data_IF_320667742416
#
_entry.id   IF_320667742416
#
_cell.length_a   1.000
_cell.length_b   1.000
_cell.length_c   1.000
_cell.angle_alpha   90.00
_cell.angle_beta   90.00
_cell.angle_gamma   90.00
#
_symmetry.space_group_name_H-M   'P 1'
#
loop_
_entity.id
_entity.type
_entity.pdbx_description
1 polymer ?
#
# COMPACT_ATOMS: atom_id res chain seq x y z
N UNK A 1 -12.48 -23.33 8.66
CA UNK A 1 -12.01 -21.31 8.46
C UNK A 1 -13.25 -20.67 8.79
N UNK A 2 -13.56 -19.83 9.08
CA UNK A 2 -15.00 -19.27 9.05
C UNK A 2 -15.13 -17.79 8.36
N UNK A 3 -14.58 -17.77 7.12
CA UNK A 3 -14.99 -16.82 6.36
C UNK A 3 -16.42 -17.37 5.59
N UNK A 4 -17.36 -16.71 5.42
CA UNK A 4 -18.80 -16.88 4.41
C UNK A 4 -18.33 -16.75 2.90
N UNK A 5 -18.69 -17.32 1.87
CA UNK A 5 -18.75 -16.80 1.22
C UNK A 5 -19.76 -15.38 1.04
N UNK A 6 -19.66 -14.84 -0.11
CA UNK A 6 -20.63 -13.56 -0.78
C UNK A 6 -19.80 -12.19 0.03
N UNK A 7 -20.42 -11.22 -0.81
CA UNK A 7 -20.25 -9.94 -0.07
C UNK A 7 -18.27 -9.46 0.15
N UNK A 8 -17.08 -9.61 -0.26
CA UNK A 8 -16.17 -8.83 -0.05
C UNK A 8 -16.04 -7.71 0.47
N UNK A 9 -15.44 -7.44 1.39
CA UNK A 9 -15.69 -6.35 2.47
C UNK A 9 -14.57 -5.42 1.61
N UNK A 10 -13.22 -6.00 1.15
CA UNK A 10 -12.59 -5.20 0.19
C UNK A 10 -12.88 -4.58 -1.02
N UNK A 11 -12.55 -2.98 -1.19
CA UNK A 11 -12.67 -2.29 -2.17
C UNK A 11 -11.65 -1.77 -2.57
N UNK A 12 -10.90 -1.84 -3.71
CA UNK A 12 -9.74 -1.09 -4.51
C UNK A 12 -10.12 0.16 -4.85
N UNK A 13 -9.00 1.39 -4.18
CA UNK A 13 -9.27 2.64 -4.49
C UNK A 13 -8.71 2.99 -5.94
N UNK A 14 -8.81 2.72 -6.98
CA UNK A 14 -8.70 3.05 -8.19
C UNK A 14 -8.10 4.12 -8.44
N UNK A 15 -8.40 5.26 -7.66
CA UNK A 15 -8.41 7.04 -7.90
C UNK A 15 -6.78 6.72 -6.86
N UNK A 16 -5.96 6.07 -5.96
CA UNK A 16 -5.45 5.83 -5.52
C UNK A 16 -4.07 5.53 -6.20
N UNK A 17 -4.20 5.34 -7.65
CA UNK A 17 -3.20 4.56 -8.47
C UNK A 17 -2.07 5.21 -8.69
N UNK A 18 -0.72 4.39 -8.11
CA UNK A 18 -0.08 4.46 -9.06
C UNK A 18 0.69 4.32 -9.67
N UNK A 19 1.11 4.07 -11.59
CA UNK A 19 1.22 3.30 -12.37
C UNK A 19 2.51 3.63 -12.66
N UNK A 20 3.41 2.75 -12.40
CA UNK A 20 4.60 3.16 -12.55
C UNK A 20 5.12 2.15 -14.04
N UNK A 21 6.25 2.23 -14.79
CA UNK A 21 6.68 1.62 -15.78
C UNK A 21 6.38 0.45 -15.45
N UNK A 22 6.44 -0.15 -14.31
CA UNK A 22 6.88 -2.21 -13.90
C UNK A 22 5.81 -1.89 -13.11
N UNK A 23 4.86 -1.38 -11.90
CA UNK A 23 4.04 -1.56 -11.17
C UNK A 23 2.89 -1.08 -11.00
N UNK A 24 1.61 -1.57 -10.92
CA UNK A 24 0.35 -1.23 -10.30
C UNK A 24 0.37 -1.29 -8.81
N UNK A 25 -0.62 0.32 -8.17
CA UNK A 25 -0.11 0.16 -6.84
C UNK A 25 -2.01 0.75 -6.62
N UNK A 26 -2.55 0.23 -6.04
CA UNK A 26 -3.96 0.33 -5.18
C UNK A 26 -4.26 0.19 -4.03
N UNK A 27 -4.43 1.07 -3.46
CA UNK A 27 -4.89 0.57 -1.69
C UNK A 27 -6.54 -0.08 -1.93
N UNK A 28 -6.69 -1.11 -1.06
CA UNK A 28 -7.73 -1.96 -0.44
C UNK A 28 -8.64 -1.22 0.69
N UNK A 29 -9.59 -0.48 0.64
CA UNK A 29 -10.28 -0.15 1.78
C UNK A 29 -11.14 -1.37 2.58
N UNK A 30 -10.07 -1.52 3.89
CA UNK A 30 -10.95 -2.49 4.71
C UNK A 30 -9.84 -1.73 6.05
N UNK A 31 -8.89 -2.45 5.59
CA UNK A 31 -7.55 -3.23 6.63
C UNK A 31 -6.35 -1.59 6.19
N UNK A 32 -6.33 -0.78 5.06
CA UNK A 32 -5.47 0.11 4.69
C UNK A 32 -4.36 -0.89 3.87
N UNK A 33 -5.07 -2.04 2.75
CA UNK A 33 -3.66 -2.42 2.80
C UNK A 33 -3.40 -2.16 1.02
N UNK A 34 -1.85 -2.29 0.92
CA UNK A 34 -1.48 -2.00 -0.35
C UNK A 34 -1.34 -3.45 -1.38
N UNK A 35 -2.18 -3.48 -2.54
CA UNK A 35 -2.02 -4.33 -3.87
C UNK A 35 -0.80 -4.08 -4.99
N UNK A 36 -0.08 -4.92 -4.68
CA UNK A 36 0.90 -4.72 -5.84
C UNK A 36 0.68 -5.39 -7.14
N UNK A 37 0.91 -4.93 -8.25
CA UNK A 37 0.61 -6.02 -9.51
C UNK A 37 1.72 -6.03 -10.20
N UNK A 38 2.28 -6.71 -10.73
CA UNK A 38 3.00 -6.70 -12.01
C UNK A 38 2.69 -7.73 -13.18
N UNK A 39 3.11 -7.17 -14.04
CA UNK A 39 2.59 -8.54 -15.39
C UNK A 39 4.02 -8.69 -15.79
N UNK A 40 4.50 -10.16 -15.29
CA UNK A 40 6.09 -10.76 -15.75
C UNK A 40 6.32 -10.87 -17.18
N UNK A 41 7.11 -11.17 -17.43
CA UNK A 41 8.44 -11.81 -19.17
C UNK A 41 7.43 -13.52 -18.82
N UNK A 42 7.02 -14.13 -19.77
CA UNK A 42 6.83 -15.41 -19.94
C UNK A 42 4.76 -15.56 -19.32
N UNK A 43 4.16 -14.32 -19.42
CA UNK A 43 2.56 -14.73 -19.54
C UNK A 43 2.57 -14.72 -18.43
N UNK A 44 3.53 -14.39 -17.40
CA UNK A 44 3.02 -14.52 -15.74
C UNK A 44 2.48 -13.59 -15.19
N UNK A 45 1.62 -13.47 -14.32
CA UNK A 45 1.16 -12.29 -13.20
C UNK A 45 1.67 -12.83 -11.76
N UNK A 46 2.27 -11.54 -11.12
CA UNK A 46 2.45 -11.52 -9.24
C UNK A 46 1.79 -10.51 -8.77
N UNK A 47 0.70 -11.12 -8.01
CA UNK A 47 0.05 -10.48 -6.72
C UNK A 47 0.40 -10.43 -5.65
N UNK A 48 0.73 -9.32 -5.03
CA UNK A 48 1.13 -9.26 -3.84
C UNK A 48 0.40 -8.16 -2.78
N UNK A 49 -0.02 -8.41 -2.22
CA UNK A 49 -0.82 -7.80 -0.94
C UNK A 49 -0.63 -7.48 0.30
N UNK A 50 -0.20 -6.72 0.97
CA UNK A 50 0.55 -6.29 1.97
C UNK A 50 0.03 -5.16 3.14
N UNK A 51 0.19 -4.86 4.08
CA UNK A 51 -0.36 -3.59 4.78
C UNK A 51 0.25 -2.27 4.57
N UNK A 52 -0.85 -1.17 3.96
CA UNK A 52 0.44 0.19 3.64
C UNK A 52 0.84 0.79 4.93
N UNK A 53 1.08 0.33 6.37
CA UNK A 53 1.42 0.91 7.43
C UNK A 53 1.46 -0.08 7.96
N UNK A 54 2.53 -1.20 8.37
CA UNK A 54 2.67 -2.13 8.80
C UNK A 54 3.28 -1.75 10.96
N UNK A 55 2.60 -2.34 11.41
CA UNK A 55 3.64 -2.25 12.50
C UNK A 55 4.46 -2.87 12.77
N UNK A 56 5.14 -3.89 11.85
CA UNK A 56 6.50 -4.59 11.48
C UNK A 56 6.30 -4.93 10.27
N UNK A 57 7.26 -5.24 9.81
CA UNK A 57 7.30 -5.74 7.83
C UNK A 57 6.70 -7.00 8.85
N UNK A 58 6.14 -7.57 7.60
CA UNK A 58 5.44 -8.84 7.23
C UNK A 58 6.67 -9.74 6.56
N UNK A 59 6.92 -10.87 6.89
CA UNK A 59 7.53 -12.03 6.28
C UNK A 59 7.70 -12.29 5.13
N UNK A 60 8.73 -11.74 3.86
CA UNK A 60 8.72 -11.92 2.50
C UNK A 60 9.70 -13.17 2.49
N UNK A 61 9.38 -13.77 1.66
CA UNK A 61 10.31 -15.09 1.60
C UNK A 61 11.69 -14.88 0.88
N UNK A 62 12.70 -14.63 1.70
CA UNK A 62 13.96 -14.07 0.71
C UNK A 62 14.76 -15.37 -0.13
N UNK A 63 15.67 -15.07 -0.82
CA UNK A 63 16.83 -16.54 -1.57
C UNK A 63 16.01 -17.38 -2.23
N UNK A 64 14.45 -17.20 -3.02
CA UNK A 64 14.10 -17.99 -3.26
C UNK A 64 14.05 -17.84 -5.19
N UNK A 65 13.93 -16.05 -5.17
CA UNK A 65 14.12 -15.42 -6.42
C UNK A 65 15.39 -15.48 -6.73
N UNK A 66 16.08 -16.07 -7.97
CA UNK A 66 17.04 -15.89 -8.19
C UNK A 66 17.51 -14.04 -8.64
N UNK A 67 16.32 -13.31 -9.35
CA UNK A 67 16.54 -12.28 -9.57
C UNK A 67 15.14 -11.48 -9.75
N UNK A 68 14.59 -10.68 -9.65
CA UNK A 68 13.48 -9.52 -9.91
C UNK A 68 13.10 -9.90 -11.40
N UNK A 69 11.52 -10.60 -11.42
CA UNK A 69 11.41 -11.09 -12.93
C UNK A 69 10.78 -9.41 -13.69
N UNK A 70 11.43 -9.43 -14.95
CA UNK A 70 11.08 -8.20 -15.68
C UNK A 70 9.63 -8.24 -15.55
N UNK A 71 9.40 -6.61 -15.32
CA UNK A 71 7.98 -6.59 -14.90
C UNK A 71 7.41 -5.62 -16.46
N UNK A 72 6.40 -6.00 -17.35
CA UNK A 72 5.48 -5.45 -18.57
C UNK A 72 4.12 -5.57 -18.78
N UNK A 73 3.88 -4.28 -18.71
CA UNK A 73 2.23 -4.14 -18.78
C UNK A 73 1.85 -2.55 -19.28
N UNK A 74 0.84 -2.61 -19.28
CA UNK A 74 0.17 -1.02 -19.74
C UNK A 74 -1.03 -1.02 -19.74
N UNK A 75 -1.50 -0.02 -19.27
CA UNK A 75 -3.12 0.34 -18.76
C UNK A 75 -3.66 0.39 -19.61
N UNK A 76 -4.61 -0.35 -20.29
CA UNK A 76 -5.65 -0.39 -21.70
C UNK A 76 -6.85 0.05 -21.52
N UNK A 77 -7.36 0.34 -20.22
CA UNK A 77 -8.69 0.49 -19.69
C UNK A 77 -8.92 1.04 -18.54
N UNK A 78 -9.55 2.25 -18.34
CA UNK A 78 -10.01 2.28 -16.85
C UNK A 78 -11.44 3.40 -16.74
N UNK A 79 -12.34 3.18 -16.13
CA UNK A 79 -13.04 3.38 -15.44
C UNK A 79 -13.29 4.00 -13.83
N UNK A 80 -14.81 4.82 -12.94
CA UNK A 80 -14.81 4.45 -12.36
C UNK A 80 -14.88 2.99 -11.09
N UNK A 81 -15.36 1.67 -11.98
CA UNK A 81 -15.44 0.80 -11.81
C UNK A 81 -14.05 -0.68 -11.67
N UNK A 82 -13.47 -0.02 -12.39
CA UNK A 82 -12.66 -0.84 -13.30
C UNK A 82 -11.15 -0.44 -13.69
N UNK A 83 -10.53 -1.30 -13.74
CA UNK A 83 -9.36 -0.96 -14.48
C UNK A 83 -8.49 -2.08 -15.17
N UNK A 84 -8.00 -1.92 -16.35
CA UNK A 84 -7.32 -2.53 -17.54
C UNK A 84 -6.39 -2.92 -17.48
N UNK A 85 -5.48 -3.84 -17.59
CA UNK A 85 -4.20 -3.71 -17.36
C UNK A 85 -3.75 -4.78 -19.09
N UNK A 86 -3.07 -4.66 -19.68
CA UNK A 86 -2.43 -5.18 -21.08
C UNK A 86 -1.18 -5.90 -20.86
N UNK A 87 -0.44 -6.81 -21.49
CA UNK A 87 0.37 -7.82 -21.34
C UNK A 87 1.42 -7.73 -22.48
N UNK A 88 2.28 -7.62 -22.73
CA UNK A 88 3.59 -7.65 -23.88
C UNK A 88 3.05 -7.87 -25.42
N UNK A 89 2.15 -8.87 -25.13
CA UNK A 89 1.42 -9.26 -26.42
C UNK A 89 -0.22 -9.19 -26.73
N UNK A 90 -0.62 -8.01 -25.60
CA UNK A 90 -1.94 -8.60 -25.90
C UNK A 90 -3.05 -8.77 -25.55
N UNK A 91 -2.29 -10.56 -25.77
CA UNK A 91 -3.53 -11.26 -25.65
C UNK A 91 -3.86 -11.47 -24.52
N UNK A 92 -3.25 -11.25 -23.08
CA UNK A 92 -3.91 -11.22 -21.82
C UNK A 92 -4.13 -10.08 -21.19
N UNK A 93 -5.47 -9.97 -20.83
CA UNK A 93 -5.59 -8.61 -19.64
C UNK A 93 -5.57 -9.29 -18.54
N UNK A 94 -5.38 -8.06 -17.38
CA UNK A 94 -5.90 -8.38 -15.97
C UNK A 94 -7.13 -6.97 -15.87
N UNK A 95 -8.17 -7.52 -15.52
CA UNK A 95 -9.22 -6.81 -15.02
C UNK A 95 -9.21 -6.37 -13.65
N UNK A 96 -9.02 -5.55 -12.92
CA UNK A 96 -9.15 -5.27 -11.44
C UNK A 96 -10.19 -4.23 -11.09
N UNK A 97 -11.58 -5.15 -10.66
CA UNK A 97 -13.17 -4.44 -10.00
C UNK A 97 -12.84 -3.98 -8.96
N UNK A 98 -13.35 -2.38 -9.04
CA UNK A 98 -12.78 -2.28 -7.38
C UNK A 98 -14.48 -2.68 -6.15
N UNK A 99 -15.21 -2.81 -6.42
CA UNK A 99 -16.30 -2.87 -5.40
C UNK A 99 -17.21 -4.34 -5.86
N UNK A 100 -17.38 -5.34 -5.26
CA UNK A 100 -16.32 -5.84 -4.62
C UNK A 100 -14.76 -5.90 -4.82
N UNK A 101 -13.73 -5.94 -4.33
CA UNK A 101 -12.45 -5.76 -4.92
C UNK A 101 -12.47 -7.83 -5.37
N UNK A 102 -12.18 -8.11 -6.67
CA UNK A 102 -12.02 -8.83 -7.57
C UNK A 102 -11.18 -8.34 -8.53
N UNK A 103 -10.22 -9.47 -9.33
CA UNK A 103 -9.73 -9.08 -10.43
C UNK A 103 -9.61 -10.64 -11.12
N UNK A 104 -9.51 -10.57 -12.84
CA UNK A 104 -10.07 -11.30 -14.09
C UNK A 104 -8.64 -11.20 -14.82
N UNK A 105 -8.45 -12.32 -15.48
CA UNK A 105 -7.30 -12.59 -16.25
C UNK A 105 -7.91 -13.01 -17.10
N UNK A 106 -8.16 -12.91 -18.31
CA UNK A 106 -8.60 -13.22 -19.40
C UNK A 106 -7.92 -12.91 -20.78
N UNK A 107 -7.79 -13.84 -22.03
CA UNK A 107 -7.52 -13.88 -22.72
C UNK A 107 -8.39 -13.81 -24.39
N UNK A 108 -8.25 -13.24 -24.61
CA UNK A 108 -9.90 -12.44 -25.70
C UNK A 108 -10.79 -11.95 -25.38
N UNK A 109 -11.81 -13.27 -25.42
CA UNK A 109 -13.22 -13.49 -24.76
C UNK A 109 -13.17 -14.27 -23.33
N UNK A 110 -12.29 -14.76 -23.42
CA UNK A 110 -12.14 -16.39 -22.48
C UNK A 110 -11.54 -15.78 -20.92
N UNK A 111 -11.92 -16.12 -19.86
CA UNK A 111 -11.83 -15.96 -18.43
C UNK A 111 -10.88 -17.53 -17.82
N UNK A 112 -9.57 -16.54 -18.05
CA UNK A 112 -8.96 -18.13 -17.03
C UNK A 112 -8.88 -17.93 -16.43
N UNK A 113 -9.03 -16.87 -15.11
CA UNK A 113 -8.34 -17.04 -13.63
C UNK A 113 -9.58 -15.96 -13.00
N UNK A 114 -10.33 -16.09 -12.11
CA UNK A 114 -10.54 -14.84 -11.30
C UNK A 114 -10.12 -15.26 -9.70
N UNK A 115 -9.67 -14.18 -9.35
CA UNK A 115 -8.95 -13.64 -7.87
C UNK A 115 -10.03 -12.95 -6.88
N UNK A 116 -10.46 -13.57 -5.74
CA UNK A 116 -11.60 -13.64 -4.73
C UNK A 116 -12.94 -13.15 -5.61
N UNK A 117 -13.17 -14.28 -6.42
CA UNK A 117 -14.74 -14.27 -6.63
C UNK A 117 -15.70 -14.67 -6.02
N UNK A 118 -15.55 -15.41 -4.43
CA UNK A 118 -16.40 -15.79 -4.06
C UNK A 118 -15.99 -14.93 -2.56
N UNK A 119 -15.62 -13.91 -2.65
CA UNK A 119 -14.93 -12.96 -1.66
C UNK A 119 -14.89 -13.50 -0.12
N UNK A 120 -14.05 -15.10 -0.33
CA UNK A 120 -13.12 -15.11 0.57
C UNK A 120 -11.49 -14.27 0.72
N UNK A 121 -11.43 -13.67 0.21
CA UNK A 121 -10.00 -12.40 0.67
C UNK A 121 -10.26 -12.61 2.11
N UNK A 122 -9.20 -12.85 2.70
CA UNK A 122 -9.10 -12.44 4.10
C UNK A 122 -7.73 -11.90 5.24
N UNK A 123 -7.71 -10.87 4.70
CA UNK A 123 -6.20 -10.73 5.61
C UNK A 123 -6.40 -10.01 6.70
N UNK A 124 -6.04 -10.70 7.92
CA UNK A 124 -5.64 -9.86 9.53
C UNK A 124 -4.23 -9.10 10.05
N UNK A 125 -4.89 -8.41 10.29
CA UNK A 125 -3.91 -7.10 10.39
C UNK A 125 -2.88 -7.54 12.03
N UNK A 126 -2.08 -6.94 12.21
CA UNK A 126 -1.29 -7.53 12.83
C UNK A 126 -1.34 -6.01 14.25
N UNK A 127 -1.99 -6.98 15.28
CA UNK A 127 -2.22 -6.65 16.54
C UNK A 127 -1.18 -5.92 17.73
N UNK A 128 -0.94 -4.44 18.27
CA UNK A 128 -0.27 -4.69 19.06
C UNK A 128 -0.75 -5.60 20.59
N UNK A 129 0.26 -6.27 21.44
CA UNK A 129 -0.10 -6.92 22.20
C UNK A 129 -0.92 -6.82 23.56
N UNK A 130 -1.37 -5.67 23.38
CA UNK A 130 -2.29 -5.30 24.52
C UNK A 130 -3.05 -4.51 24.16
N UNK A 131 -4.57 -4.86 23.99
CA UNK A 131 -5.40 -4.11 23.50
C UNK A 131 -5.47 -2.58 24.31
N UNK A 132 -5.38 -1.31 23.17
CA UNK A 132 -5.18 -0.31 23.55
C UNK A 132 -3.32 0.20 23.61
N UNK A 133 -3.38 1.77 22.80
CA UNK A 133 -1.93 1.88 22.31
C UNK A 133 -0.88 1.75 21.83
N UNK A 134 -0.85 1.39 20.33
CA UNK A 134 -0.07 2.73 19.89
C UNK A 134 0.40 2.10 18.42
N UNK A 135 -0.61 3.09 17.34
CA UNK A 135 -0.20 2.53 15.87
C UNK A 135 0.09 4.58 15.90
N UNK A 136 2.12 4.27 15.62
CA UNK A 136 2.65 5.14 15.43
C UNK A 136 4.14 4.66 15.63
N UNK A 137 4.49 3.53 14.03
CA UNK A 137 5.52 3.60 13.81
C UNK A 137 5.70 3.15 12.44
N UNK A 138 5.58 4.44 11.55
CA UNK A 138 5.99 4.14 10.27
C UNK A 138 7.76 3.69 9.85
N UNK A 139 7.82 2.49 9.57
CA UNK A 139 8.97 2.55 9.40
C UNK A 139 9.28 2.96 7.60
N UNK A 140 10.33 3.78 7.29
CA UNK A 140 10.66 4.36 6.32
C UNK A 140 11.29 3.32 5.33
N UNK A 141 10.40 3.14 4.06
CA UNK A 141 11.20 2.87 3.25
C UNK A 141 10.76 3.83 1.85
N UNK A 142 11.55 4.62 1.64
CA UNK A 142 11.60 5.30 0.23
C UNK A 142 10.29 6.05 -0.34
N UNK A 143 10.35 7.31 -0.18
CA UNK A 143 9.40 8.35 -0.37
C UNK A 143 8.75 8.23 -1.21
N UNK A 144 7.30 7.33 -1.80
CA UNK A 144 6.66 7.76 -2.98
C UNK A 144 5.07 7.80 -2.03
N UNK A 145 4.32 8.83 -2.33
CA UNK A 145 3.21 8.82 -1.64
C UNK A 145 2.11 8.12 -2.44
N UNK A 146 1.73 6.69 -2.15
CA UNK A 146 0.98 5.70 -2.53
C UNK A 146 -0.38 5.89 -1.94
N UNK A 147 -1.38 6.25 -2.28
CA UNK A 147 -2.61 7.09 -2.21
C UNK A 147 -2.60 8.15 -1.04
N UNK A 148 -2.16 9.17 -1.93
CA UNK A 148 -2.53 10.39 -1.73
C UNK A 148 -2.44 11.18 -0.12
N UNK A 149 -1.33 10.75 0.45
CA UNK A 149 -0.94 11.03 1.73
C UNK A 149 0.15 11.87 1.07
N UNK A 150 -0.35 12.74 1.67
CA UNK A 150 1.01 14.33 1.78
C UNK A 150 2.07 14.02 3.57
N UNK A 151 3.41 13.74 2.88
CA UNK A 151 3.68 14.05 4.46
C UNK A 151 4.23 15.60 3.84
N UNK A 152 3.16 16.21 4.13
CA UNK A 152 3.91 17.70 4.49
C UNK A 152 2.89 18.13 5.98
N UNK A 153 3.84 17.91 7.24
CA UNK A 153 3.87 18.74 8.56
C UNK A 153 4.61 18.34 9.57
N UNK A 154 5.87 18.02 9.35
CA UNK A 154 6.36 17.66 10.45
C UNK A 154 6.46 19.06 11.57
N UNK A 155 5.48 19.34 12.02
CA UNK A 155 5.26 20.36 13.18
C UNK A 155 4.14 20.44 13.99
N UNK A 156 3.79 19.36 14.43
CA UNK A 156 3.08 19.16 15.65
C UNK A 156 2.59 18.36 16.28
N UNK A 157 3.80 18.07 17.31
CA UNK A 157 3.38 17.10 18.48
C UNK A 157 2.56 17.61 19.47
N UNK A 158 1.69 17.45 19.50
CA UNK A 158 1.10 17.56 20.90
C UNK A 158 1.57 16.97 22.32
N UNK A 159 2.58 18.35 23.50
CA UNK A 159 3.21 17.95 24.62
C UNK A 159 2.01 17.39 25.79
N UNK A 160 2.34 16.07 25.84
CA UNK A 160 1.49 15.68 26.88
C UNK A 160 2.56 15.58 28.75
N UNK A 161 2.10 16.65 29.38
CA UNK A 161 2.31 16.40 30.70
C UNK A 161 4.04 16.50 30.91
N UNK A 162 4.52 17.62 31.85
CA UNK A 162 4.23 17.71 33.42
C UNK A 162 4.70 19.03 33.54
N UNK A 163 4.53 19.70 34.85
CA UNK A 163 5.20 21.24 35.28
C UNK A 163 5.98 21.25 36.34
N UNK A 164 7.27 21.79 35.81
CA UNK A 164 7.93 22.30 36.56
C UNK A 164 8.73 23.58 35.62
N UNK A 165 8.16 24.77 36.31
CA UNK A 165 8.42 25.96 35.79
C UNK A 165 10.12 26.00 35.63
N UNK A 166 11.02 26.64 34.73
CA UNK A 166 11.86 27.03 34.62
C UNK A 166 12.58 27.83 35.35
N UNK A 167 13.61 28.15 35.70
CA UNK A 167 14.32 29.07 36.10
C UNK A 167 14.48 30.46 35.46
N UNK A 168 14.05 31.47 35.82
CA UNK A 168 14.23 33.09 35.07
C UNK A 168 15.85 33.24 34.46
N UNK A 169 15.96 32.91 33.45
CA UNK A 169 17.94 33.86 32.93
C UNK A 169 18.02 34.88 33.03
N UNK A 170 18.81 35.31 34.17
CA UNK A 170 19.84 36.69 33.73
C UNK A 170 20.02 36.94 32.75
N UNK A 171 20.20 38.79 32.72
CA UNK A 171 20.67 39.52 31.57
C UNK A 171 22.22 39.13 31.39
N UNK A 172 22.97 38.97 30.37
CA UNK A 172 23.79 38.86 29.69
C UNK A 172 24.22 39.99 29.07
N UNK A 173 25.26 40.97 30.08
CA UNK A 173 25.69 42.28 29.11
C UNK A 173 27.03 41.83 28.42
N UNK A 174 27.06 42.26 27.03
CA UNK A 174 28.41 41.82 26.47
C UNK A 174 29.63 42.54 26.83
N UNK A 175 30.73 42.40 27.03
CA UNK A 175 32.46 43.13 27.37
C UNK A 175 32.77 43.79 26.35
N UNK A 176 33.20 44.64 26.01
CA UNK A 176 33.79 45.69 24.87
C UNK A 176 35.58 44.92 24.06
N UNK A 177 35.75 45.07 23.24
CA UNK A 177 36.47 44.42 22.52
C UNK A 177 37.51 45.49 22.67
N UNK A 178 38.82 45.02 22.79
CA UNK A 178 40.35 45.53 22.40
C UNK A 178 40.62 44.69 21.71
N UNK A 179 41.82 45.86 20.93
CA UNK A 179 42.30 45.51 19.53
C UNK A 179 43.71 45.02 20.76
#
# INVERSE_FOLDING_TARGET
>A
RNVKPENSPYRALLNSLEVTEKNYYSCLRQVHLLLEVYGLQGNMTRIKINELHPLKPRYEVPDVLIQDPPTVFTVTGRDEGSVELGFTNSLYKLIITSKPFRMDITTGNELLLSVNPRGLLHFEQLQTGAGKLASQAALALSGRAVCGFSWSDSSSYPNAHSGLSPPSLGSYQPAPNTL
#
